data_IF_311532657588
#
_entry.id   IF_311532657588
#
_cell.length_a   1.000
_cell.length_b   1.000
_cell.length_c   1.000
_cell.angle_alpha   90.00
_cell.angle_beta   90.00
_cell.angle_gamma   90.00
#
_symmetry.space_group_name_H-M   'P 1'
#
loop_
_entity.id
_entity.type
_entity.pdbx_description
1 polymer ?
#
# COMPACT_ATOMS: atom_id res chain seq x y z
N UNK A 1 91.12 -24.97 30.13
CA UNK A 1 91.28 -26.27 31.03
C UNK A 1 90.06 -27.24 31.33
N UNK A 2 90.30 -28.36 30.75
CA UNK A 2 89.36 -29.39 31.85
C UNK A 2 88.54 -29.38 32.28
N UNK A 3 87.04 -29.87 32.57
CA UNK A 3 86.80 -31.34 32.39
C UNK A 3 85.16 -31.87 32.80
N UNK A 4 84.42 -32.11 32.20
CA UNK A 4 83.49 -33.73 32.30
C UNK A 4 82.49 -34.06 33.09
N UNK A 5 82.00 -34.15 32.46
CA UNK A 5 80.32 -35.14 33.12
C UNK A 5 79.57 -35.02 34.23
N UNK A 6 78.71 -35.97 34.29
CA UNK A 6 77.64 -36.17 33.82
C UNK A 6 76.80 -37.09 34.73
N UNK A 7 75.03 -37.21 34.51
CA UNK A 7 74.40 -38.19 34.90
C UNK A 7 73.53 -38.20 36.45
N UNK A 8 72.44 -37.65 36.21
CA UNK A 8 70.92 -38.35 36.86
C UNK A 8 70.46 -38.00 38.01
N UNK A 9 69.04 -37.46 37.99
CA UNK A 9 67.77 -38.35 38.58
C UNK A 9 67.72 -37.66 39.94
N UNK A 10 66.57 -37.32 40.09
CA UNK A 10 65.89 -36.78 41.55
C UNK A 10 64.33 -36.22 41.14
N UNK A 11 63.20 -36.87 41.04
CA UNK A 11 62.02 -36.16 41.11
C UNK A 11 61.77 -35.60 42.14
N UNK A 12 60.54 -35.18 42.65
CA UNK A 12 59.50 -34.83 43.22
C UNK A 12 59.84 -33.39 44.26
N UNK A 13 59.93 -32.33 43.80
CA UNK A 13 58.87 -31.86 45.29
C UNK A 13 57.91 -30.28 44.69
N UNK A 14 56.51 -30.71 44.43
CA UNK A 14 55.90 -29.22 44.26
C UNK A 14 56.36 -27.95 45.02
N UNK A 15 56.28 -26.66 44.13
CA UNK A 15 55.63 -25.66 44.38
C UNK A 15 55.11 -25.07 43.51
N UNK A 16 53.50 -24.57 43.34
CA UNK A 16 53.12 -23.34 42.69
C UNK A 16 53.24 -22.21 42.47
N UNK A 17 53.62 -21.82 41.47
CA UNK A 17 53.73 -20.29 41.18
C UNK A 17 52.66 -19.80 39.89
N UNK A 18 51.53 -19.22 40.54
CA UNK A 18 50.62 -18.64 39.03
C UNK A 18 51.63 -18.00 37.67
N UNK A 19 51.80 -18.06 36.78
CA UNK A 19 51.89 -16.88 35.78
C UNK A 19 50.72 -16.92 34.61
N UNK A 20 49.94 -16.24 35.07
CA UNK A 20 48.81 -15.39 34.06
C UNK A 20 49.50 -14.77 32.86
N UNK A 21 49.15 -15.90 31.93
CA UNK A 21 49.65 -15.92 30.46
C UNK A 21 48.59 -15.34 29.89
N UNK A 22 48.60 -13.67 29.81
CA UNK A 22 47.11 -13.05 28.74
C UNK A 22 48.30 -13.62 27.30
N UNK A 23 46.98 -14.64 27.00
CA UNK A 23 47.32 -14.52 25.29
C UNK A 23 45.82 -14.39 24.93
N UNK A 24 45.46 -12.94 23.98
CA UNK A 24 44.57 -12.64 23.60
C UNK A 24 43.93 -12.94 22.19
N UNK A 25 43.09 -13.92 22.27
CA UNK A 25 42.20 -13.91 20.93
C UNK A 25 40.73 -13.43 21.49
N UNK A 26 40.60 -12.33 20.55
CA UNK A 26 39.20 -11.35 20.36
C UNK A 26 38.55 -12.21 19.97
N UNK A 27 37.57 -13.38 20.78
CA UNK A 27 36.49 -13.25 20.06
C UNK A 27 35.41 -12.58 20.31
N UNK A 28 34.95 -11.43 19.41
CA UNK A 28 33.58 -10.81 19.09
C UNK A 28 32.80 -11.86 19.24
N UNK A 29 32.46 -11.92 20.90
CA UNK A 29 31.03 -12.11 21.31
C UNK A 29 29.98 -10.99 20.38
N UNK A 30 29.50 -11.74 19.28
CA UNK A 30 28.42 -11.43 18.88
C UNK A 30 27.32 -11.18 20.17
N UNK A 31 26.84 -10.31 20.74
CA UNK A 31 25.86 -10.52 21.26
C UNK A 31 24.69 -10.64 20.66
N UNK A 32 24.36 -11.74 20.37
CA UNK A 32 22.64 -12.10 20.13
C UNK A 32 22.04 -12.30 21.01
N UNK A 33 21.32 -10.45 20.79
CA UNK A 33 20.21 -10.21 21.66
C UNK A 33 19.36 -11.30 21.09
N UNK A 34 18.72 -12.06 22.35
CA UNK A 34 17.75 -13.25 22.32
C UNK A 34 16.55 -12.23 22.58
N UNK A 35 15.97 -11.57 21.88
CA UNK A 35 14.99 -10.03 21.25
C UNK A 35 13.77 -11.51 21.19
N UNK A 36 12.85 -11.70 21.51
CA UNK A 36 11.63 -12.21 20.74
C UNK A 36 11.35 -11.52 19.44
N UNK A 37 10.97 -12.24 18.22
CA UNK A 37 11.18 -11.53 17.13
C UNK A 37 9.12 -10.63 17.31
N UNK A 38 9.71 -9.80 16.55
CA UNK A 38 8.30 -8.55 17.11
C UNK A 38 6.89 -8.78 16.61
N UNK A 39 5.55 -9.36 16.78
CA UNK A 39 4.45 -9.99 16.81
C UNK A 39 3.93 -8.98 15.72
N UNK A 40 3.13 -9.00 14.70
CA UNK A 40 2.10 -8.40 13.91
C UNK A 40 0.92 -9.04 14.11
N UNK A 41 -0.06 -8.59 14.29
CA UNK A 41 -1.47 -8.69 14.20
C UNK A 41 -2.23 -7.72 13.15
N UNK A 42 -2.20 -8.42 11.93
CA UNK A 42 -3.06 -7.70 11.14
C UNK A 42 -4.77 -8.36 10.78
N UNK A 43 -5.64 -7.18 10.99
CA UNK A 43 -7.20 -6.96 11.13
C UNK A 43 -7.31 -6.57 9.69
N UNK A 44 -7.43 -7.39 8.73
CA UNK A 44 -8.60 -7.39 7.72
C UNK A 44 -10.24 -7.17 7.85
N UNK A 45 -10.68 -6.13 7.53
CA UNK A 45 -12.26 -5.61 7.29
C UNK A 45 -12.71 -5.72 5.44
N UNK A 46 -11.91 -6.86 4.66
CA UNK A 46 -12.27 -7.00 3.32
C UNK A 46 -11.78 -8.23 3.08
N UNK A 47 -11.43 -8.82 1.74
CA UNK A 47 -10.91 -10.05 1.10
C UNK A 47 -9.43 -10.12 1.15
N UNK A 48 -8.73 -11.13 1.44
CA UNK A 48 -7.50 -11.22 0.92
C UNK A 48 -7.77 -11.94 -0.72
N UNK A 49 -6.81 -11.81 -1.23
CA UNK A 49 -7.18 -11.80 -2.75
C UNK A 49 -7.43 -11.08 -3.95
N UNK A 50 -7.95 -9.45 -3.54
CA UNK A 50 -8.27 -8.40 -4.28
C UNK A 50 -7.91 -8.09 -4.93
N UNK A 51 -6.44 -8.93 -5.49
CA UNK A 51 -5.29 -8.08 -6.44
C UNK A 51 -4.80 -6.84 -6.37
N UNK A 52 -5.26 -5.58 -4.84
CA UNK A 52 -5.29 -4.40 -4.98
C UNK A 52 -5.24 -4.31 -3.86
N UNK A 53 -5.74 -3.61 -3.23
CA UNK A 53 -5.62 -2.63 -1.28
C UNK A 53 -5.14 -3.77 -0.83
N UNK A 54 -6.12 -5.15 -0.23
CA UNK A 54 -5.74 -5.62 0.90
C UNK A 54 -4.62 -6.30 0.44
N UNK A 55 -4.37 -6.90 -0.56
CA UNK A 55 -3.18 -7.96 -1.07
C UNK A 55 -2.27 -6.82 -1.01
N UNK A 56 -1.91 -5.92 -1.20
CA UNK A 56 -0.91 -5.10 -1.21
C UNK A 56 -0.39 -4.68 0.54
N UNK A 57 -1.46 -4.37 1.04
CA UNK A 57 -0.87 -4.33 2.68
C UNK A 57 -0.21 -5.59 2.91
N UNK A 58 -1.18 -6.88 2.81
CA UNK A 58 -0.28 -8.19 3.35
C UNK A 58 0.73 -8.32 2.33
N UNK A 59 1.03 -7.88 1.56
CA UNK A 59 2.66 -8.36 0.94
C UNK A 59 3.40 -7.77 1.85
N UNK A 60 3.30 -6.38 1.96
CA UNK A 60 4.13 -5.06 2.78
C UNK A 60 4.47 -6.18 3.96
N UNK A 61 3.71 -6.30 5.17
CA UNK A 61 4.01 -7.30 5.94
C UNK A 61 4.60 -8.68 5.82
N UNK A 62 4.07 -9.23 4.85
CA UNK A 62 4.92 -10.40 4.36
C UNK A 62 6.15 -10.01 4.55
N UNK A 63 6.86 -9.26 3.70
CA UNK A 63 8.06 -8.82 3.24
C UNK A 63 8.29 -8.41 4.53
N UNK A 64 8.16 -8.04 5.52
CA UNK A 64 8.25 -7.58 6.82
C UNK A 64 8.52 -8.94 7.28
N UNK A 65 8.00 -9.81 7.54
CA UNK A 65 8.58 -11.44 7.92
C UNK A 65 9.63 -11.95 7.20
N UNK A 66 9.61 -11.61 5.91
CA UNK A 66 11.12 -12.49 5.18
C UNK A 66 12.36 -11.42 5.45
N UNK A 67 12.18 -10.68 5.54
CA UNK A 67 13.36 -9.80 5.32
C UNK A 67 13.81 -9.18 6.85
N UNK A 68 12.93 -8.87 7.80
CA UNK A 68 13.20 -8.15 8.99
C UNK A 68 12.60 -9.18 10.14
N UNK A 69 12.60 -10.34 9.95
CA UNK A 69 12.41 -11.09 10.72
C UNK A 69 10.70 -11.06 11.71
N UNK A 70 9.89 -10.11 11.38
CA UNK A 70 8.74 -10.27 12.04
C UNK A 70 8.13 -11.68 12.23
N UNK A 71 6.90 -11.44 13.24
CA UNK A 71 5.70 -12.73 13.08
C UNK A 71 4.33 -12.32 12.70
N UNK A 72 3.53 -12.80 11.73
CA UNK A 72 2.31 -12.27 11.36
C UNK A 72 1.18 -12.99 11.31
N UNK A 73 0.84 -12.68 12.50
CA UNK A 73 -0.70 -13.35 12.35
C UNK A 73 -1.97 -12.78 11.79
N UNK A 74 -2.68 -13.33 10.97
CA UNK A 74 -4.06 -12.28 10.19
C UNK A 74 -5.12 -12.96 11.23
N UNK A 75 -6.04 -11.85 11.26
CA UNK A 75 -7.11 -11.91 11.72
C UNK A 75 -7.74 -11.32 10.74
N UNK A 76 -9.22 -12.00 9.90
CA UNK A 76 -10.21 -11.73 8.64
C UNK A 76 -11.53 -11.30 9.62
N UNK A 77 -11.90 -10.21 9.49
CA UNK A 77 -13.31 -9.82 10.01
C UNK A 77 -14.35 -9.99 8.94
N UNK A 78 -14.28 -10.07 7.89
CA UNK A 78 -15.02 -10.45 6.20
C UNK A 78 -15.66 -8.75 6.19
N UNK A 79 -16.85 -8.84 5.53
CA UNK A 79 -17.10 -7.90 5.15
C UNK A 79 -18.42 -7.04 5.77
N UNK A 80 -18.65 -7.69 6.81
CA UNK A 80 -20.24 -7.21 7.47
C UNK A 80 -19.64 -6.08 8.55
N UNK A 81 -19.88 -4.74 8.43
CA UNK A 81 -19.28 -3.59 8.86
C UNK A 81 -19.60 -3.66 10.48
N UNK A 82 -21.46 -4.26 10.60
CA UNK A 82 -21.41 -4.13 11.71
C UNK A 82 -20.76 -5.16 13.11
N UNK A 83 -19.67 -6.11 12.47
CA UNK A 83 -19.16 -7.24 13.33
C UNK A 83 -17.84 -6.29 13.63
N UNK A 84 -16.92 -5.26 13.04
CA UNK A 84 -15.73 -4.46 12.52
C UNK A 84 -15.14 -4.03 13.92
N UNK A 85 -15.71 -3.31 14.41
CA UNK A 85 -15.69 -2.43 15.55
C UNK A 85 -15.23 -3.56 16.90
N UNK A 86 -16.31 -4.44 17.09
CA UNK A 86 -16.27 -5.53 18.09
C UNK A 86 -15.13 -6.84 17.62
N UNK A 87 -14.78 -7.03 16.27
CA UNK A 87 -13.90 -7.94 16.00
C UNK A 87 -12.42 -7.57 15.87
N UNK A 88 -12.19 -5.71 15.94
CA UNK A 88 -11.12 -5.53 15.96
C UNK A 88 -10.67 -5.03 17.24
N UNK A 89 -12.12 -4.62 18.69
CA UNK A 89 -11.22 -5.06 20.31
C UNK A 89 -11.05 -6.07 20.79
N UNK A 90 -11.68 -7.47 20.04
CA UNK A 90 -11.92 -8.65 20.32
C UNK A 90 -9.88 -8.90 19.92
N UNK A 91 -9.91 -8.71 18.74
CA UNK A 91 -8.30 -8.25 18.40
C UNK A 91 -7.14 -7.57 19.33
N UNK A 92 -7.43 -6.76 19.52
CA UNK A 92 -6.78 -5.71 20.56
C UNK A 92 -6.34 -6.43 21.77
N UNK A 93 -7.16 -7.11 22.35
CA UNK A 93 -7.41 -7.43 23.66
C UNK A 93 -6.65 -9.03 24.01
N UNK A 94 -5.94 -9.06 22.84
CA UNK A 94 -5.21 -11.04 22.60
C UNK A 94 -3.43 -10.45 23.03
N UNK A 95 -2.64 -10.98 23.91
CA UNK A 95 -1.45 -10.67 24.17
C UNK A 95 -0.18 -11.79 23.20
N UNK A 96 -0.87 -11.82 22.29
CA UNK A 96 -0.48 -12.58 21.22
C UNK A 96 0.26 -11.29 19.99
N UNK A 97 0.55 -10.10 20.53
CA UNK A 97 0.87 -9.07 19.69
C UNK A 97 1.34 -8.07 20.37
N UNK A 98 2.54 -7.20 19.77
CA UNK A 98 2.91 -5.97 19.93
C UNK A 98 2.77 -4.94 19.02
N UNK A 99 2.07 -5.37 17.83
CA UNK A 99 1.87 -4.42 16.88
C UNK A 99 0.45 -4.46 16.36
N UNK A 100 -0.26 -3.85 16.19
CA UNK A 100 -1.73 -4.38 15.77
C UNK A 100 -1.88 -3.26 14.67
N UNK A 101 -1.68 -4.02 13.18
CA UNK A 101 -2.31 -3.29 11.99
C UNK A 101 -3.45 -3.53 11.69
N UNK A 102 -4.55 -2.58 11.19
CA UNK A 102 -5.20 -1.93 10.90
C UNK A 102 -5.64 -1.20 9.85
N UNK A 103 -6.26 -1.32 8.43
CA UNK A 103 -6.46 -0.04 7.53
C UNK A 103 -7.89 -0.04 6.91
N UNK A 104 -8.28 0.76 6.00
CA UNK A 104 -8.96 1.44 5.26
C UNK A 104 -9.81 2.66 6.05
N UNK A 105 -10.13 3.61 5.56
CA UNK A 105 -11.06 4.68 5.67
C UNK A 105 -11.81 4.19 6.92
N UNK A 106 -12.43 3.51 7.25
CA UNK A 106 -13.31 2.75 8.19
C UNK A 106 -13.09 2.05 9.00
N UNK A 107 -11.71 1.52 9.12
CA UNK A 107 -11.05 1.23 10.15
C UNK A 107 -10.31 2.48 11.34
N UNK A 108 -10.38 3.66 10.81
CA UNK A 108 -9.12 4.36 11.40
C UNK A 108 -10.09 4.63 12.97
N UNK A 109 -11.12 5.10 12.60
CA UNK A 109 -12.03 5.34 13.88
C UNK A 109 -12.49 4.38 15.12
N UNK A 110 -12.25 3.03 14.60
CA UNK A 110 -12.03 2.26 15.23
C UNK A 110 -10.86 1.70 15.94
N UNK A 111 -9.80 1.87 15.02
CA UNK A 111 -8.26 2.02 15.81
C UNK A 111 -8.55 2.72 16.68
N UNK A 112 -8.48 4.31 16.53
CA UNK A 112 -8.74 5.51 17.18
C UNK A 112 -9.62 5.16 18.49
N UNK A 113 -10.63 4.67 18.75
CA UNK A 113 -11.50 4.60 20.12
C UNK A 113 -10.54 3.51 20.77
N UNK A 114 -10.18 2.06 20.12
CA UNK A 114 -9.49 0.76 20.76
C UNK A 114 -8.25 0.71 21.21
N UNK A 115 -7.00 1.83 20.81
CA UNK A 115 -5.83 2.23 20.76
C UNK A 115 -5.34 2.53 22.53
N UNK A 116 -6.24 3.32 22.95
CA UNK A 116 -5.95 4.37 24.23
C UNK A 116 -6.30 3.12 25.40
N UNK A 117 -6.98 2.16 25.50
CA UNK A 117 -7.52 0.89 25.78
C UNK A 117 -5.92 0.06 26.15
N UNK A 118 -4.52 -0.03 24.88
CA UNK A 118 -3.79 -0.79 25.14
C UNK A 118 -2.62 -0.04 25.29
N UNK A 119 -2.24 1.11 25.83
CA UNK A 119 -1.20 1.83 25.57
C UNK A 119 0.44 1.61 25.47
N UNK A 120 0.52 0.45 26.26
CA UNK A 120 1.47 -0.58 25.68
C UNK A 120 1.59 -1.43 24.50
N UNK A 121 0.90 -1.16 23.82
CA UNK A 121 0.62 -1.57 22.23
C UNK A 121 0.89 -0.75 21.33
N UNK A 122 1.04 -0.95 20.10
CA UNK A 122 1.03 -0.12 19.00
C UNK A 122 0.26 -0.73 17.87
N UNK A 123 -0.37 0.36 17.28
CA UNK A 123 -1.02 0.28 16.38
C UNK A 123 -0.46 1.64 15.33
N UNK A 124 -0.74 0.70 13.95
CA UNK A 124 -0.43 0.92 12.75
C UNK A 124 -2.03 1.07 11.71
N UNK A 125 -2.06 2.28 11.40
CA UNK A 125 -3.44 2.18 10.27
C UNK A 125 -2.87 3.10 9.46
N UNK A 126 -3.61 2.77 7.88
CA UNK A 126 -3.02 2.83 6.43
C UNK A 126 -4.04 3.46 5.78
N UNK A 127 -3.99 4.06 5.11
CA UNK A 127 -5.33 4.77 4.09
C UNK A 127 -5.61 6.15 4.88
N UNK A 128 -6.40 5.79 5.93
CA UNK A 128 -6.88 7.37 6.38
C UNK A 128 -5.93 7.72 8.09
N UNK A 129 -5.93 8.69 8.53
CA UNK A 129 -5.55 8.39 10.20
C UNK A 129 -6.61 8.53 10.87
N UNK A 130 -6.84 8.26 12.23
CA UNK A 130 -7.56 8.64 13.00
C UNK A 130 -7.07 10.23 13.19
N UNK A 131 -8.12 10.42 14.25
CA UNK A 131 -8.15 11.82 15.08
C UNK A 131 -6.85 12.17 16.31
N UNK A 132 -5.98 12.59 15.93
CA UNK A 132 -4.84 12.89 16.92
C UNK A 132 -4.84 13.87 17.48
N UNK A 133 -6.32 14.50 17.59
CA UNK A 133 -6.61 15.69 18.41
C UNK A 133 -6.94 14.99 19.67
N UNK A 134 -7.80 14.21 19.51
CA UNK A 134 -8.21 13.33 20.90
C UNK A 134 -9.64 13.99 21.24
N UNK A 135 -10.22 14.73 20.49
CA UNK A 135 -11.82 15.32 20.51
C UNK A 135 -12.29 14.39 20.00
N UNK A 136 -12.26 13.04 19.26
CA UNK A 136 -13.16 12.41 18.37
C UNK A 136 -12.39 10.77 18.81
N UNK A 137 -12.45 9.85 19.47
CA UNK A 137 -12.48 8.50 19.58
C UNK A 137 -11.19 8.18 20.17
N UNK A 138 -9.86 9.00 20.10
CA UNK A 138 -8.67 8.81 20.79
C UNK A 138 -8.27 9.93 21.95
N UNK A 139 -9.01 8.89 22.79
CA UNK A 139 -8.62 9.85 24.61
C UNK A 139 -7.34 9.85 25.25
N UNK A 140 -6.05 9.02 24.46
CA UNK A 140 -4.82 9.43 24.70
C UNK A 140 -4.25 10.28 23.59
N UNK A 141 -4.85 11.06 22.61
CA UNK A 141 -4.18 11.88 21.34
C UNK A 141 -3.81 10.37 20.64
N UNK A 142 -3.31 9.30 20.71
CA UNK A 142 -3.30 8.48 19.60
C UNK A 142 -1.81 8.54 19.93
N UNK A 143 -1.25 8.51 20.56
CA UNK A 143 0.26 8.55 21.16
C UNK A 143 1.32 7.23 20.47
N UNK A 144 0.34 6.00 20.71
CA UNK A 144 0.32 4.58 20.35
C UNK A 144 0.75 3.81 19.03
N UNK A 145 -0.13 5.08 18.24
CA UNK A 145 -0.99 5.23 16.74
C UNK A 145 0.53 5.88 15.86
N UNK A 146 0.51 5.13 14.58
CA UNK A 146 1.37 5.74 13.52
C UNK A 146 0.29 5.01 12.57
N UNK A 147 0.24 6.38 11.69
CA UNK A 147 -0.51 6.44 10.29
C UNK A 147 -0.18 6.69 9.19
N UNK A 148 -0.05 5.88 8.14
CA UNK A 148 -0.05 6.67 6.97
C UNK A 148 -0.97 6.40 6.06
N UNK A 149 -1.42 8.12 5.19
CA UNK A 149 -2.08 8.11 4.30
C UNK A 149 -1.74 9.01 2.96
N UNK A 150 -2.21 8.87 2.13
CA UNK A 150 -1.52 8.66 0.54
C UNK A 150 -2.34 9.86 -0.07
N UNK A 151 -1.48 10.81 -0.77
CA UNK A 151 -1.61 11.94 -2.40
C UNK A 151 -1.88 11.24 -3.01
N UNK A 152 -3.75 10.01 -3.20
CA UNK A 152 -4.32 9.26 -4.52
C UNK A 152 -4.65 10.71 -5.18
N UNK A 153 -4.85 11.50 -5.17
CA UNK A 153 -4.84 12.71 -6.16
C UNK A 153 -4.40 13.11 -7.06
N UNK A 154 -2.64 12.94 -5.94
CA UNK A 154 -1.40 13.18 -7.39
C UNK A 154 -1.40 11.80 -8.31
N UNK A 155 -1.37 10.87 -7.68
CA UNK A 155 -1.62 9.79 -9.28
C UNK A 155 -3.12 9.78 -9.85
N UNK A 156 -3.76 10.17 -9.28
CA UNK A 156 -4.88 9.88 -10.02
C UNK A 156 -4.83 10.51 -11.41
N UNK A 157 -4.60 12.13 -10.80
CA UNK A 157 -4.02 12.98 -11.91
C UNK A 157 -3.25 12.72 -13.04
N UNK A 158 -2.12 12.05 -12.94
CA UNK A 158 -1.35 11.32 -13.74
C UNK A 158 -2.04 10.48 -15.09
N UNK A 159 -3.03 9.53 -14.58
CA UNK A 159 -3.88 8.70 -14.92
C UNK A 159 -4.84 9.37 -15.81
N UNK A 160 -5.52 10.21 -14.89
CA UNK A 160 -6.60 11.63 -16.02
C UNK A 160 -5.64 11.92 -17.38
N UNK A 161 -4.81 12.23 -16.83
CA UNK A 161 -3.64 13.62 -17.88
C UNK A 161 -3.40 12.18 -19.27
N UNK A 162 -3.15 11.14 -18.77
CA UNK A 162 -2.56 10.20 -19.77
C UNK A 162 -3.67 9.57 -20.64
N UNK A 163 -5.01 9.61 -20.12
CA UNK A 163 -5.97 8.85 -20.98
C UNK A 163 -6.80 10.15 -21.60
N UNK A 164 -6.46 11.44 -21.36
CA UNK A 164 -6.92 12.57 -22.22
C UNK A 164 -6.01 12.78 -23.11
N UNK A 165 -4.18 12.11 -22.97
CA UNK A 165 -3.34 12.56 -24.33
C UNK A 165 -3.57 11.51 -25.38
N UNK A 166 -4.18 9.91 -24.58
CA UNK A 166 -4.26 8.79 -25.11
C UNK A 166 -5.39 8.98 -26.31
N UNK A 167 -6.72 9.47 -25.77
CA UNK A 167 -8.13 10.19 -26.47
C UNK A 167 -7.59 10.94 -27.82
N UNK A 168 -6.77 11.67 -27.50
CA UNK A 168 -6.75 13.04 -28.40
C UNK A 168 -5.55 12.68 -29.56
N UNK A 169 -4.57 11.76 -29.13
CA UNK A 169 -3.78 10.65 -30.22
C UNK A 169 -4.85 9.43 -31.38
N UNK A 170 -6.19 9.56 -30.58
CA UNK A 170 -6.81 8.00 -31.30
C UNK A 170 -6.19 6.96 -32.04
N UNK A 171 -5.17 6.49 -31.64
CA UNK A 171 -4.14 5.18 -31.69
C UNK A 171 -4.51 4.17 -30.75
N UNK A 172 -5.38 4.24 -30.13
CA UNK A 172 -5.78 3.28 -28.91
C UNK A 172 -6.64 2.21 -29.77
N UNK A 173 -6.29 1.06 -29.80
CA UNK A 173 -7.17 0.14 -30.68
C UNK A 173 -8.26 -0.06 -30.02
N UNK A 174 -9.42 0.01 -30.93
CA UNK A 174 -11.00 -0.03 -30.87
C UNK A 174 -11.55 1.14 -29.79
N UNK A 175 -11.20 2.15 -29.85
CA UNK A 175 -11.82 3.33 -29.31
C UNK A 175 -11.27 4.30 -30.14
N UNK A 176 -11.85 4.13 -31.17
CA UNK A 176 -11.80 5.03 -32.21
C UNK A 176 -13.00 6.13 -32.36
N UNK A 177 -12.82 7.62 -32.01
CA UNK A 177 -14.13 8.22 -32.15
C UNK A 177 -14.15 8.06 -30.62
N UNK A 178 -14.08 7.40 -29.19
CA UNK A 178 -14.53 7.92 -28.31
C UNK A 178 -14.22 8.72 -27.32
N UNK A 179 -14.40 9.31 -26.78
CA UNK A 179 -14.25 10.65 -26.03
C UNK A 179 -14.23 10.80 -24.35
N UNK A 180 -14.86 10.13 -23.78
CA UNK A 180 -15.38 9.40 -22.27
C UNK A 180 -14.56 8.85 -21.73
N UNK A 181 -14.31 8.90 -20.62
CA UNK A 181 -13.94 8.16 -19.67
C UNK A 181 -14.65 8.06 -18.57
N UNK A 182 -14.79 6.18 -17.53
CA UNK A 182 -15.31 6.20 -17.26
C UNK A 182 -14.71 6.17 -15.39
N UNK A 183 -15.59 6.71 -14.39
CA UNK A 183 -15.08 5.83 -12.82
C UNK A 183 -16.00 5.27 -12.45
N UNK A 184 -15.66 3.81 -11.81
CA UNK A 184 -16.70 3.41 -11.03
C UNK A 184 -16.05 3.40 -9.83
N UNK A 185 -16.90 4.36 -8.80
CA UNK A 185 -16.03 4.18 -7.06
C UNK A 185 -16.91 3.28 -6.64
N UNK A 186 -16.11 2.62 -5.44
CA UNK A 186 -17.13 1.65 -4.22
C UNK A 186 -17.76 2.33 -3.71
N UNK A 187 -17.88 3.63 -2.83
CA UNK A 187 -18.61 4.33 -2.00
C UNK A 187 -18.91 5.85 -2.09
N UNK A 188 -19.49 7.04 -1.80
CA UNK A 188 -19.38 8.57 -1.95
C UNK A 188 -18.67 8.40 -0.48
N UNK A 189 -17.56 8.61 -0.80
CA UNK A 189 -16.67 8.88 0.84
C UNK A 189 -15.51 9.55 0.39
N UNK A 190 -14.96 10.24 1.12
CA UNK A 190 -13.70 11.06 0.85
C UNK A 190 -12.24 10.71 0.26
N UNK A 191 -12.06 9.84 0.78
CA UNK A 191 -10.84 9.26 0.12
C UNK A 191 -11.09 8.35 -1.18
N UNK A 192 -12.16 8.12 -1.91
CA UNK A 192 -12.88 7.66 -3.17
C UNK A 192 -12.64 8.88 -4.12
N UNK A 193 -13.33 9.97 -3.55
CA UNK A 193 -13.97 11.28 -4.02
C UNK A 193 -12.22 11.90 -4.43
N UNK A 194 -11.39 11.59 -3.63
CA UNK A 194 -9.80 12.41 -3.66
C UNK A 194 -9.18 11.65 -4.73
N UNK A 195 -9.65 10.15 -5.50
CA UNK A 195 -9.40 9.88 -6.37
C UNK A 195 -10.00 10.20 -7.85
N UNK A 196 -11.44 10.51 -7.84
CA UNK A 196 -11.89 11.22 -8.38
C UNK A 196 -11.82 12.37 -8.70
N UNK A 197 -11.23 13.50 -7.74
CA UNK A 197 -11.10 14.90 -8.52
C UNK A 197 -9.67 15.17 -8.62
N UNK A 198 -8.49 14.08 -8.57
CA UNK A 198 -7.28 14.18 -8.99
C UNK A 198 -7.59 13.82 -10.51
N UNK A 199 -8.20 12.79 -10.56
CA UNK A 199 -8.33 12.17 -11.89
C UNK A 199 -9.32 12.93 -13.23
N UNK A 200 -10.15 13.62 -12.50
CA UNK A 200 -10.93 14.29 -13.52
C UNK A 200 -10.42 15.66 -13.64
N UNK A 201 -8.83 16.40 -12.78
CA UNK A 201 -8.28 17.39 -12.41
C UNK A 201 -7.17 16.96 -13.96
N UNK A 202 -6.48 15.98 -14.08
CA UNK A 202 -5.53 15.94 -14.93
C UNK A 202 -6.41 15.15 -16.27
N UNK A 203 -7.39 14.58 -16.34
CA UNK A 203 -8.14 14.91 -17.73
C UNK A 203 -8.41 16.13 -18.52
N UNK A 204 -9.11 17.34 -17.43
CA UNK A 204 -9.09 18.22 -17.75
C UNK A 204 -7.96 19.02 -18.67
N UNK A 205 -6.82 19.02 -17.94
CA UNK A 205 -5.82 19.68 -18.18
C UNK A 205 -4.81 19.02 -19.46
N UNK A 206 -5.10 17.38 -19.52
CA UNK A 206 -4.65 17.13 -20.55
C UNK A 206 -5.27 17.26 -21.96
N UNK A 207 -6.29 18.47 -21.42
CA UNK A 207 -7.35 18.68 -22.39
C UNK A 207 -8.47 18.02 -22.97
N UNK A 208 -8.74 17.17 -22.30
CA UNK A 208 -9.97 16.22 -21.84
C UNK A 208 -11.13 17.31 -21.56
N UNK A 209 -12.63 17.19 -21.66
CA UNK A 209 -14.06 18.18 -21.04
C UNK A 209 -14.00 17.04 -19.74
N UNK A 210 -14.58 17.99 -18.80
CA UNK A 210 -14.84 17.48 -17.26
C UNK A 210 -16.35 16.41 -17.66
N UNK A 211 -17.09 17.20 -18.73
CA UNK A 211 -18.27 16.55 -19.10
C UNK A 211 -18.39 15.53 -19.38
N UNK A 212 -17.14 14.76 -20.35
CA UNK A 212 -16.67 13.64 -20.68
C UNK A 212 -15.96 12.47 -19.15
N UNK A 213 -16.01 12.81 -18.41
CA UNK A 213 -15.64 12.26 -17.06
C UNK A 213 -16.85 11.60 -16.51
N UNK A 214 -17.16 10.41 -16.71
CA UNK A 214 -18.51 9.60 -16.27
C UNK A 214 -18.19 9.22 -15.33
N UNK A 215 -18.53 9.19 -13.63
CA UNK A 215 -18.27 8.64 -12.50
C UNK A 215 -19.64 8.47 -12.03
N UNK A 216 -19.59 7.08 -11.42
CA UNK A 216 -20.77 6.31 -10.84
C UNK A 216 -20.06 5.53 -9.75
N UNK A 217 -20.63 5.63 -8.40
CA UNK A 217 -20.93 4.99 -7.47
C UNK A 217 -21.24 3.63 -7.20
N UNK A 218 -20.92 2.35 -6.53
CA UNK A 218 -21.36 1.12 -6.75
C UNK A 218 -22.25 1.13 -5.60
N UNK A 219 -22.16 1.54 -4.40
CA UNK A 219 -23.02 1.77 -3.19
C UNK A 219 -23.40 0.39 -2.19
N UNK A 220 -24.12 0.75 -1.62
CA UNK A 220 -24.21 -0.27 -0.43
C UNK A 220 -23.18 -1.14 0.42
N UNK A 221 -23.41 -2.20 1.02
CA UNK A 221 -22.34 -3.04 2.47
C UNK A 221 -21.91 -3.59 1.83
N UNK A 222 -21.35 -3.94 0.61
CA UNK A 222 -20.58 -4.71 -0.08
C UNK A 222 -19.63 -3.96 -1.18
N UNK A 223 -19.37 -2.77 -1.40
CA UNK A 223 -19.24 -1.68 -2.68
C UNK A 223 -17.75 -2.32 -2.63
N UNK A 224 -17.02 -2.37 -2.17
CA UNK A 224 -15.46 -2.96 -2.48
C UNK A 224 -15.33 -4.33 -2.48
N UNK A 225 -17.05 -5.30 -2.64
CA UNK A 225 -16.82 -6.59 -2.93
C UNK A 225 -18.34 -7.19 -3.47
N UNK A 226 -18.22 -6.68 -4.58
CA UNK A 226 -19.43 -6.65 -5.54
C UNK A 226 -18.85 -6.47 -7.32
N UNK A 227 -18.18 -7.34 -7.59
CA UNK A 227 -17.76 -7.55 -9.56
C UNK A 227 -18.76 -7.29 -10.26
N UNK A 228 -20.00 -8.59 -9.60
CA UNK A 228 -21.03 -8.48 -10.74
C UNK A 228 -21.68 -6.83 -10.92
N UNK A 229 -21.88 -6.14 -9.56
CA UNK A 229 -22.56 -4.93 -9.83
C UNK A 229 -21.60 -4.30 -10.49
N UNK A 230 -20.37 -3.84 -10.18
CA UNK A 230 -18.96 -3.04 -11.06
C UNK A 230 -19.20 -3.31 -12.78
N UNK A 231 -19.23 -4.54 -12.80
CA UNK A 231 -19.45 -4.65 -14.13
C UNK A 231 -20.96 -4.23 -15.05
N UNK A 232 -22.02 -4.75 -14.08
CA UNK A 232 -23.32 -3.53 -14.43
C UNK A 232 -23.10 -1.98 -14.74
N UNK A 233 -22.44 -1.44 -13.98
CA UNK A 233 -22.19 -0.04 -14.18
C UNK A 233 -21.40 0.31 -15.21
N UNK A 234 -19.99 -0.27 -15.14
CA UNK A 234 -19.07 0.08 -16.00
C UNK A 234 -19.30 -0.30 -17.37
N UNK A 235 -20.65 -1.33 -18.01
CA UNK A 235 -21.24 -1.56 -18.69
C UNK A 235 -21.79 -0.24 -19.32
N UNK A 236 -22.61 0.37 -18.75
CA UNK A 236 -23.38 1.27 -18.62
C UNK A 236 -22.85 2.83 -19.25
N UNK A 237 -21.22 2.90 -18.91
CA UNK A 237 -20.60 4.12 -18.67
C UNK A 237 -19.46 3.69 -20.59
N UNK A 238 -19.24 2.45 -20.52
CA UNK A 238 -19.05 2.17 -22.00
C UNK A 238 -19.91 2.38 -22.76
N UNK A 239 -20.96 1.65 -22.66
CA UNK A 239 -22.31 2.19 -23.75
C UNK A 239 -22.60 3.32 -23.43
N UNK A 240 -22.53 4.58 -22.77
CA UNK A 240 -22.32 5.79 -23.09
C UNK A 240 -21.03 6.57 -23.78
N UNK A 241 -20.51 5.55 -24.27
CA UNK A 241 -18.97 5.96 -25.33
C UNK A 241 -17.57 6.42 -24.36
N UNK A 242 -17.33 5.44 -23.18
CA UNK A 242 -16.48 5.58 -22.72
C UNK A 242 -15.00 4.62 -23.67
N UNK A 243 -13.89 5.35 -23.62
CA UNK A 243 -12.86 4.48 -24.05
C UNK A 243 -12.33 3.79 -22.95
N UNK A 244 -12.24 3.85 -21.84
CA UNK A 244 -11.55 3.49 -20.79
C UNK A 244 -12.82 3.74 -19.38
N UNK A 245 -12.86 2.67 -18.60
CA UNK A 245 -13.68 2.84 -17.58
C UNK A 245 -12.15 2.29 -16.08
N UNK A 246 -12.01 3.18 -15.23
CA UNK A 246 -11.18 3.05 -14.11
C UNK A 246 -12.61 2.41 -12.59
N UNK A 247 -11.91 1.29 -12.22
CA UNK A 247 -12.76 0.90 -10.74
C UNK A 247 -11.43 1.11 -9.59
N UNK A 248 -12.35 2.58 -9.30
CA UNK A 248 -11.28 2.69 -7.81
C UNK A 248 -12.80 1.71 -6.65
N UNK A 249 -12.42 0.61 -6.84
CA UNK A 249 -13.43 -0.22 -6.03
C UNK A 249 -12.72 -1.52 -5.38
N UNK A 250 -11.81 -1.65 -5.10
CA UNK A 250 -11.19 -3.22 -4.47
C UNK A 250 -11.37 -4.04 -5.60
N UNK A 251 -12.46 -5.21 -4.78
CA UNK A 251 -12.43 -6.55 -5.47
C UNK A 251 -13.57 -6.10 -6.30
N UNK A 252 -14.04 -5.29 -6.57
CA UNK A 252 -15.58 -4.86 -7.48
C UNK A 252 -14.29 -4.40 -8.73
N UNK A 253 -13.31 -4.35 -8.79
CA UNK A 253 -12.64 -3.72 -10.02
C UNK A 253 -12.85 -4.92 -10.58
N UNK A 254 -12.54 -5.82 -10.22
CA UNK A 254 -12.57 -7.00 -11.39
C UNK A 254 -13.58 -7.32 -12.47
N UNK A 255 -14.87 -6.69 -12.00
CA UNK A 255 -16.56 -6.64 -13.09
C UNK A 255 -16.11 -5.08 -13.79
N UNK A 256 -15.27 -4.75 -13.13
CA UNK A 256 -14.49 -3.36 -14.45
C UNK A 256 -14.03 -3.75 -15.79
N UNK A 257 -13.08 -4.85 -15.41
CA UNK A 257 -12.11 -4.96 -16.14
C UNK A 257 -13.03 -6.17 -16.70
N UNK A 258 -13.32 -7.07 -16.38
CA UNK A 258 -14.79 -8.14 -17.38
C UNK A 258 -15.65 -7.40 -17.91
N UNK A 259 -15.80 -6.06 -17.90
CA UNK A 259 -16.97 -5.17 -18.83
C UNK A 259 -15.98 -4.72 -19.79
N UNK A 260 -14.77 -4.23 -19.65
CA UNK A 260 -13.44 -4.02 -20.88
C UNK A 260 -13.51 -5.10 -21.74
N UNK A 261 -13.28 -6.10 -21.37
CA UNK A 261 -13.10 -7.13 -22.28
C UNK A 261 -13.88 -7.88 -23.22
N UNK A 262 -15.57 -7.74 -22.57
CA UNK A 262 -16.57 -8.14 -23.29
C UNK A 262 -16.90 -6.72 -24.35
N UNK A 263 -15.94 -5.85 -24.39
CA UNK A 263 -16.35 -5.15 -25.36
C UNK A 263 -14.92 -4.48 -26.27
N UNK A 264 -13.82 -5.26 -25.73
CA UNK A 264 -12.44 -5.39 -26.40
C UNK A 264 -12.27 -3.57 -26.41
N UNK A 265 -12.79 -3.19 -25.11
CA UNK A 265 -11.77 -1.76 -24.28
C UNK A 265 -11.45 -1.76 -23.21
N UNK A 266 -11.02 -0.92 -22.44
CA UNK A 266 -9.78 -0.76 -21.75
C UNK A 266 -10.25 -0.34 -20.05
N UNK A 267 -9.62 -1.06 -18.94
CA UNK A 267 -9.52 -0.43 -17.85
C UNK A 267 -8.61 0.34 -17.48
N UNK A 268 -8.86 0.53 -16.05
CA UNK A 268 -7.63 1.12 -15.00
C UNK A 268 -7.19 0.35 -13.87
N UNK A 269 -6.28 -0.25 -13.53
CA UNK A 269 -5.78 -0.39 -12.74
C UNK A 269 -5.78 0.48 -11.03
N UNK A 270 -6.01 -0.13 -10.02
CA UNK A 270 -5.46 0.51 -8.50
C UNK A 270 -4.94 -0.06 -7.42
N UNK A 271 -3.97 0.45 -6.97
CA UNK A 271 -3.62 -0.13 -5.36
C UNK A 271 -2.23 -0.61 -5.82
N UNK A 272 -2.21 -2.06 -6.85
CA UNK A 272 -1.28 -2.63 -7.09
C UNK A 272 -1.57 -2.49 -8.80
N UNK A 273 0.01 -2.54 -9.50
CA UNK A 273 -0.01 -2.87 -10.64
C UNK A 273 -0.89 -4.22 -10.74
N UNK A 274 -1.96 -3.94 -11.38
CA UNK A 274 -2.83 -4.90 -11.63
C UNK A 274 -2.59 -5.49 -12.91
N UNK A 275 -1.72 -5.39 -13.67
CA UNK A 275 -0.87 -6.06 -14.62
C UNK A 275 -0.38 -7.11 -14.59
N UNK A 276 0.67 -6.94 -12.96
CA UNK A 276 0.88 -8.40 -12.87
C UNK A 276 0.59 -8.47 -11.54
N UNK A 277 -0.85 -8.27 -10.83
CA UNK A 277 -1.15 -9.64 -10.00
C UNK A 277 -2.90 -9.66 -10.72
N UNK A 278 -3.26 -9.58 -11.71
CA UNK A 278 -4.41 -10.45 -12.22
C UNK A 278 -4.02 -11.58 -13.25
N UNK A 279 -4.07 -12.75 -12.87
CA UNK A 279 -3.58 -13.64 -13.12
C UNK A 279 -4.48 -14.05 -14.99
N UNK A 280 -5.55 -13.90 -14.69
CA UNK A 280 -7.19 -13.96 -16.33
C UNK A 280 -6.15 -12.99 -17.16
N UNK A 281 -5.27 -13.22 -18.12
CA UNK A 281 -4.79 -12.65 -19.33
C UNK A 281 -5.96 -12.27 -20.01
N UNK A 282 -7.09 -12.25 -20.39
CA UNK A 282 -8.11 -11.65 -20.63
C UNK A 282 -8.42 -10.22 -20.10
N UNK A 283 -8.45 -10.45 -18.96
CA UNK A 283 -8.46 -8.92 -18.05
C UNK A 283 -7.78 -8.47 -18.35
N UNK A 284 -6.19 -9.19 -17.70
CA UNK A 284 -4.91 -7.96 -17.94
C UNK A 284 -4.79 -7.35 -19.11
N UNK A 285 -5.02 -8.30 -20.48
CA UNK A 285 -4.72 -7.07 -21.59
C UNK A 285 -5.97 -5.70 -21.45
N UNK A 286 -7.06 -5.91 -21.18
CA UNK A 286 -7.39 -4.67 -20.88
C UNK A 286 -7.03 -3.30 -20.23
N UNK A 287 -6.02 -3.56 -19.33
CA UNK A 287 -5.35 -2.43 -18.10
C UNK A 287 -4.38 -1.73 -18.96
N UNK A 288 -4.89 -0.76 -19.00
CA UNK A 288 -3.75 0.40 -19.77
C UNK A 288 -2.15 0.56 -18.57
N UNK A 289 -2.94 0.86 -17.50
CA UNK A 289 -1.70 1.13 -16.60
C UNK A 289 -2.68 1.15 -15.52
N UNK A 290 -2.19 1.36 -14.25
CA UNK A 290 -2.88 1.32 -13.11
C UNK A 290 -2.02 2.11 -11.76
N UNK A 291 -2.77 3.22 -11.00
CA UNK A 291 -2.65 3.98 -10.27
C UNK A 291 -2.60 3.15 -8.74
N UNK A 292 -0.97 3.36 -8.85
CA UNK A 292 -0.61 2.63 -7.47
C UNK A 292 -0.45 2.89 -6.73
N UNK A 293 -0.98 2.17 -5.12
CA UNK A 293 -0.67 3.11 -4.52
C UNK A 293 0.11 2.10 -3.38
N UNK A 294 1.35 2.32 -3.10
CA UNK A 294 2.39 1.54 -2.20
C UNK A 294 2.40 1.38 -0.53
N UNK A 295 0.89 0.98 -0.59
CA UNK A 295 0.37 0.33 1.15
C UNK A 295 1.56 -0.40 1.22
N UNK A 296 2.13 -1.54 0.69
CA UNK A 296 3.11 -3.04 1.28
C UNK A 296 4.37 -2.10 1.01
N UNK A 297 4.94 -0.96 0.29
CA UNK A 297 6.18 -0.65 0.50
C UNK A 297 5.84 0.67 1.58
N UNK A 298 5.19 0.94 2.05
CA UNK A 298 4.53 1.77 3.46
C UNK A 298 5.04 1.12 4.93
N UNK A 299 3.90 0.17 4.53
CA UNK A 299 3.97 -1.09 5.83
C UNK A 299 5.52 -1.29 5.78
N UNK A 300 6.19 -1.90 4.99
CA UNK A 300 7.44 -2.49 5.37
C UNK A 300 8.40 -1.25 5.87
N UNK A 301 8.21 -0.20 5.09
CA UNK A 301 9.02 1.00 5.32
C UNK A 301 8.67 1.64 6.91
N UNK A 302 7.35 0.86 7.63
CA UNK A 302 7.06 1.47 8.94
C UNK A 302 7.51 0.41 9.62
N UNK A 303 7.52 -0.95 9.38
CA UNK A 303 8.36 -2.09 10.05
C UNK A 303 9.57 -1.78 10.37
N UNK A 304 10.27 -1.35 9.41
CA UNK A 304 11.47 -1.27 9.26
C UNK A 304 12.19 -0.19 10.21
N UNK A 305 11.42 1.03 10.52
CA UNK A 305 11.90 1.95 10.94
C UNK A 305 11.54 2.06 12.26
N UNK A 306 10.11 0.96 12.63
CA UNK A 306 9.86 0.71 14.20
C UNK A 306 11.16 -0.44 14.66
N UNK A 307 11.46 -1.15 14.11
CA UNK A 307 12.73 -2.01 14.52
C UNK A 307 13.41 -0.89 15.05
N UNK A 308 14.21 0.08 14.41
CA UNK A 308 14.80 1.26 14.61
C UNK A 308 14.64 1.94 15.60
N UNK A 309 13.25 2.03 15.90
CA UNK A 309 12.96 2.95 17.57
C UNK A 309 12.72 4.92 16.32
N UNK A 310 12.39 4.56 14.98
CA UNK A 310 12.77 5.97 14.34
C UNK A 310 11.07 5.81 13.73
N UNK A 311 9.92 5.23 14.01
CA UNK A 311 8.65 5.61 13.51
C UNK A 311 8.56 6.58 14.19
N UNK A 312 7.27 7.39 13.34
CA UNK A 312 6.97 8.63 14.09
C UNK A 312 5.05 8.15 14.66
N UNK A 313 5.02 7.67 15.76
CA UNK A 313 3.95 7.12 16.64
C UNK A 313 3.42 8.68 17.08
N UNK A 314 2.05 9.20 16.71
CA UNK A 314 1.28 9.59 17.78
C UNK A 314 0.92 10.83 16.54
N UNK A 315 1.16 10.91 15.14
CA UNK A 315 1.14 11.77 14.22
C UNK A 315 0.83 10.83 12.78
N UNK A 316 0.08 11.44 11.54
CA UNK A 316 0.07 11.15 9.95
C UNK A 316 0.97 11.16 9.45
N UNK A 317 1.97 10.53 8.61
CA UNK A 317 2.72 10.30 7.44
C UNK A 317 1.61 10.76 6.33
N UNK A 318 1.80 11.65 5.88
CA UNK A 318 1.01 12.38 4.41
C UNK A 318 2.11 11.82 3.12
N UNK A 319 1.93 10.62 2.13
CA UNK A 319 2.83 10.23 0.70
C UNK A 319 2.37 10.63 0.11
N UNK A 320 2.72 10.96 -1.58
CA UNK A 320 2.57 11.53 -2.54
C UNK A 320 3.87 10.81 -3.38
N UNK A 321 3.80 11.25 -4.60
CA UNK A 321 4.19 11.11 -5.74
C UNK A 321 6.37 11.06 -5.69
N UNK A 322 6.14 12.33 -4.39
CA UNK A 322 7.56 12.53 -3.99
C UNK A 322 8.30 11.59 -3.04
N UNK A 323 7.40 11.04 -2.46
CA UNK A 323 7.52 10.50 -1.37
C UNK A 323 7.52 8.45 -2.10
N UNK A 324 6.93 8.62 -3.15
CA UNK A 324 6.79 7.33 -4.11
C UNK A 324 5.49 6.66 -3.51
N UNK A 325 4.62 7.57 -2.48
CA UNK A 325 3.84 6.84 -1.86
C UNK A 325 2.50 6.50 -3.12
N UNK A 326 2.89 6.89 -3.78
CA UNK A 326 1.67 6.55 -5.16
C UNK A 326 2.41 6.77 -6.30
N UNK A 327 2.12 5.84 -7.37
CA UNK A 327 2.59 5.71 -8.62
C UNK A 327 1.68 5.38 -9.89
N UNK A 328 2.49 5.83 -11.01
CA UNK A 328 1.55 5.26 -11.90
C UNK A 328 2.32 4.45 -12.73
N UNK A 329 1.91 3.33 -13.13
CA UNK A 329 2.72 1.85 -13.44
C UNK A 329 2.85 1.95 -15.10
N UNK A 330 3.99 2.44 -15.09
CA UNK A 330 4.69 2.34 -17.10
C UNK A 330 5.88 1.37 -17.36
N UNK A 331 5.88 0.00 -16.69
CA UNK A 331 6.98 -0.47 -16.45
C UNK A 331 6.42 -2.13 -16.91
N UNK A 332 5.23 -2.15 -17.88
CA UNK A 332 4.96 -3.19 -18.17
C UNK A 332 4.35 -3.25 -19.56
N UNK A 333 4.15 -4.59 -20.09
CA UNK A 333 3.86 -5.24 -21.59
C UNK A 333 3.18 -4.07 -21.95
N UNK A 334 1.87 -4.20 -21.41
CA UNK A 334 0.49 -3.45 -21.91
C UNK A 334 0.79 -1.63 -22.08
N UNK A 335 1.45 -1.27 -20.91
CA UNK A 335 1.97 0.33 -21.18
C UNK A 335 2.57 0.35 -22.17
N UNK A 336 3.88 -0.26 -22.27
CA UNK A 336 4.72 -0.16 -23.65
C UNK A 336 4.34 -0.41 -25.36
N UNK A 337 3.00 -0.86 -25.15
CA UNK A 337 2.10 -1.25 -26.42
C UNK A 337 1.20 -0.20 -26.90
N UNK A 338 0.32 0.24 -25.47
CA UNK A 338 -0.59 1.22 -25.75
C UNK A 338 -0.30 2.42 -25.78
N UNK A 339 0.81 2.42 -25.03
CA UNK A 339 1.11 4.01 -24.88
C UNK A 339 1.96 4.94 -25.38
N UNK A 340 2.12 5.54 -26.96
CA UNK A 340 2.83 5.86 -27.85
C UNK A 340 4.13 6.90 -26.65
N UNK A 341 5.70 6.58 -27.40
CA UNK A 341 6.14 6.99 -26.57
C UNK A 341 6.17 8.82 -26.56
N UNK A 342 5.64 9.72 -27.17
CA UNK A 342 4.91 11.15 -26.89
C UNK A 342 4.28 11.18 -26.13
N UNK A 343 3.05 10.16 -25.55
CA UNK A 343 2.29 10.47 -24.84
C UNK A 343 3.44 9.96 -23.60
N UNK A 344 4.32 9.33 -23.24
CA UNK A 344 4.28 8.75 -22.02
C UNK A 344 5.59 9.78 -21.69
N UNK A 345 6.49 10.85 -22.86
CA UNK A 345 7.30 11.58 -22.84
C UNK A 345 5.70 12.92 -21.58
N UNK A 346 4.76 13.03 -22.30
CA UNK A 346 3.51 13.96 -21.80
C UNK A 346 3.51 13.87 -20.49
N UNK A 347 3.19 13.04 -20.06
CA UNK A 347 2.85 11.58 -18.73
C UNK A 347 4.17 12.26 -18.03
N UNK A 348 5.40 12.32 -18.08
CA UNK A 348 6.28 12.26 -17.50
C UNK A 348 6.83 13.64 -17.22
N UNK A 349 6.36 14.69 -17.75
CA UNK A 349 6.38 16.15 -17.70
C UNK A 349 5.56 16.52 -16.89
N UNK A 350 4.09 16.11 -16.81
CA UNK A 350 2.83 15.86 -16.17
C UNK A 350 3.67 15.68 -14.23
N UNK A 351 3.99 14.45 -14.15
CA UNK A 351 4.38 13.87 -13.37
C UNK A 351 5.78 14.76 -12.32
N UNK A 352 6.22 14.92 -13.30
CA UNK A 352 8.22 16.37 -12.79
C UNK A 352 7.43 17.41 -12.03
N UNK A 353 6.13 18.05 -12.73
CA UNK A 353 5.21 19.58 -12.33
C UNK A 353 4.55 18.88 -11.41
N UNK A 354 3.63 17.82 -11.09
CA UNK A 354 3.29 17.89 -10.15
C UNK A 354 4.15 17.32 -8.89
N UNK A 355 5.15 16.32 -9.11
CA UNK A 355 6.46 16.15 -8.20
C UNK A 355 7.05 17.59 -7.26
N UNK A 356 7.16 18.52 -8.06
CA UNK A 356 8.15 19.57 -7.69
C UNK A 356 6.44 20.83 -7.44
N UNK A 357 5.26 20.17 -7.05
CA UNK A 357 4.43 21.12 -6.96
C UNK A 357 4.71 22.47 -7.91
N UNK A 358 4.60 22.32 -8.94
CA UNK A 358 4.32 23.12 -10.23
C UNK A 358 2.43 23.23 -10.54
N UNK A 359 2.65 22.00 -10.69
CA UNK A 359 1.00 21.40 -10.94
C UNK A 359 0.47 21.85 -9.58
N UNK A 360 -0.95 22.30 -9.30
CA UNK A 360 -1.77 22.46 -8.31
C UNK A 360 -2.70 20.89 -8.47
N UNK A 361 -2.46 19.90 -7.61
CA UNK A 361 -3.72 19.08 -8.38
C UNK A 361 -5.04 19.23 -7.51
N UNK A 362 -6.04 19.07 -7.83
CA UNK A 362 -7.58 19.32 -7.17
C UNK A 362 -7.58 18.15 -5.45
N UNK A 363 -8.43 18.15 -4.89
CA UNK A 363 -8.14 17.00 -3.65
C UNK A 363 -9.79 17.60 -3.38
N UNK A 364 -9.87 16.17 -2.54
CA UNK A 364 -11.27 16.19 -2.06
C UNK A 364 -11.10 16.38 -0.31
N UNK A 365 -10.26 16.46 0.39
CA UNK A 365 -10.01 17.02 1.78
C UNK A 365 -9.55 18.27 1.85
#
# INVERSE_FOLDING_TARGET
MKRIRVLFAGAALAVAALVTACSGTATTASDENDSEAPRIKYVVNGTLGDKSFIDSANRGLTQAVDELGYELKIVELGLDESGWESGLADAAAGDDYDILVAGSYSMSDYVGRVAPDYPEKMFWVYDAPPDYTGEIGCSNKCENVYSVTFKQNEGSYLVGYLMAELIADGQLPNAEGLSKVGVVGAQDIPVINDFVAGFTGGFVDGGGSESDVLVQYIGGDKAFNDPARGKEIASAIFDAGAAAVWGVAGGSGAGVMEAAAERDLYSIGVDSDQYLTVADETLRDTIITSMVKNVDAALFRAADLHLKGELPYGEAEIIGIAEDGVVIATENENFARLVPATVAESVQAALESVKTGQTKVPTAF
#
